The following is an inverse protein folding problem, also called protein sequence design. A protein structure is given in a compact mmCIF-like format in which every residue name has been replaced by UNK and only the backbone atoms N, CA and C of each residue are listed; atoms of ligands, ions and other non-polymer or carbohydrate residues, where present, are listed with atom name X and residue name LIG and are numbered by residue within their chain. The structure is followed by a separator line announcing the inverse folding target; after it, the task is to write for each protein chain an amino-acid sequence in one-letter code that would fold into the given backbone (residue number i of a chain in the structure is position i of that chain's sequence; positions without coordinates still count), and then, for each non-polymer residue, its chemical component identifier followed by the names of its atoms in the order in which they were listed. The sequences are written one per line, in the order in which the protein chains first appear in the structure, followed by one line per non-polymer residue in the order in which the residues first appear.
data_IF_019357746188
#
_entry.id   IF_019357746188
#
_cell.length_a   1.000
_cell.length_b   1.000
_cell.length_c   1.000
_cell.angle_alpha   90.00
_cell.angle_beta   90.00
_cell.angle_gamma   90.00
#
_symmetry.space_group_name_H-M   'P 1'
#
loop_
_entity.id
_entity.type
_entity.pdbx_description
1 polymer ?
#
# COMPACT_ATOMS: atom_id res chain seq x y z
N UNK A 1 -10.11 -3.52 13.55
CA UNK A 1 -10.09 -2.95 12.20
C UNK A 1 -11.23 -3.97 11.49
N UNK A 2 -12.76 -3.58 10.98
CA UNK A 2 -13.41 -4.31 10.21
C UNK A 2 -13.11 -5.28 8.94
N UNK A 3 -11.87 -5.23 8.59
CA UNK A 3 -11.76 -6.26 7.49
C UNK A 3 -10.52 -7.08 7.90
N UNK A 4 -10.24 -7.00 9.22
CA UNK A 4 -8.98 -8.22 9.74
C UNK A 4 -9.07 -9.62 9.37
N UNK A 5 -8.32 -10.27 8.56
CA UNK A 5 -8.69 -11.44 8.48
C UNK A 5 -9.63 -12.13 7.60
N UNK A 6 -10.15 -10.75 6.47
CA UNK A 6 -11.38 -10.90 5.60
C UNK A 6 -10.30 -11.11 4.35
N UNK A 7 -11.17 -11.09 2.80
CA UNK A 7 -10.44 -10.85 1.97
C UNK A 7 -11.56 -9.70 0.93
N UNK A 8 -10.37 -9.16 0.60
CA UNK A 8 -10.93 -8.24 -0.21
C UNK A 8 -11.07 -8.60 -1.54
N UNK A 9 -12.01 -8.70 -2.33
CA UNK A 9 -12.01 -9.30 -3.88
C UNK A 9 -12.71 -7.80 -4.57
N UNK A 10 -12.39 -8.10 -6.27
CA UNK A 10 -12.79 -7.20 -6.81
C UNK A 10 -14.19 -8.11 -7.42
N UNK A 11 -14.78 -7.93 -8.60
CA UNK A 11 -15.84 -8.60 -9.27
C UNK A 11 -15.32 -9.81 -10.12
N UNK A 12 -14.17 -10.09 -10.37
CA UNK A 12 -13.28 -11.00 -10.80
C UNK A 12 -12.79 -12.32 -9.56
N UNK A 13 -13.09 -12.17 -8.21
CA UNK A 13 -12.50 -12.94 -7.11
C UNK A 13 -11.30 -13.12 -7.18
N UNK A 14 -10.33 -11.32 -8.09
CA UNK A 14 -8.91 -11.21 -7.69
C UNK A 14 -8.17 -11.23 -5.96
N UNK A 15 -7.31 -11.33 -5.68
CA UNK A 15 -6.97 -11.56 -4.18
C UNK A 15 -5.49 -10.32 -3.92
N UNK A 16 -5.57 -9.26 -4.88
CA UNK A 16 -4.08 -9.13 -5.10
C UNK A 16 -4.48 -7.58 -4.11
N UNK A 17 -3.09 -7.11 -3.80
CA UNK A 17 -3.02 -5.92 -2.99
C UNK A 17 -3.60 -4.89 -3.55
N UNK A 18 -3.52 -4.39 -4.41
CA UNK A 18 -4.02 -3.30 -5.28
C UNK A 18 -5.63 -3.07 -5.20
N UNK A 19 -6.48 -4.80 -5.30
CA UNK A 19 -7.87 -4.71 -4.87
C UNK A 19 -8.09 -3.77 -3.71
N UNK A 20 -7.52 -4.01 -2.54
CA UNK A 20 -7.55 -3.60 -1.29
C UNK A 20 -7.55 -2.09 -1.70
N UNK A 21 -6.82 -1.79 -2.17
CA UNK A 21 -6.45 -0.03 -2.15
C UNK A 21 -7.38 0.61 -3.61
N UNK A 22 -7.84 -0.05 -4.45
CA UNK A 22 -8.66 0.31 -4.92
C UNK A 22 -10.28 0.34 -4.41
N UNK A 23 -11.12 -0.31 -3.58
CA UNK A 23 -11.82 -0.68 -2.97
C UNK A 23 -11.91 -0.14 -2.05
N UNK A 24 -10.99 0.43 -0.96
CA UNK A 24 -10.98 1.09 -0.11
C UNK A 24 -10.62 2.81 -0.08
N UNK A 25 -9.87 3.12 -0.98
CA UNK A 25 -9.27 3.84 -0.98
C UNK A 25 -10.19 5.20 -1.85
N UNK A 26 -10.81 5.97 -1.72
CA UNK A 26 -11.86 6.89 -2.49
C UNK A 26 -11.00 7.22 -3.44
N UNK A 27 -11.83 7.14 -5.24
CA UNK A 27 -10.94 7.75 -6.20
C UNK A 27 -10.46 6.77 -6.89
N UNK A 28 -9.84 5.66 -6.00
CA UNK A 28 -8.56 4.19 -6.90
C UNK A 28 -9.60 3.37 -7.56
N UNK A 29 -10.62 3.39 -7.26
CA UNK A 29 -11.43 2.03 -7.92
C UNK A 29 -11.26 1.88 -9.38
N UNK A 30 -11.49 3.00 -10.34
CA UNK A 30 -11.60 3.14 -11.63
C UNK A 30 -9.91 3.32 -11.99
N UNK A 31 -8.85 3.72 -11.50
CA UNK A 31 -7.53 4.25 -12.08
C UNK A 31 -6.92 2.71 -12.22
N UNK A 32 -6.29 2.72 -13.41
CA UNK A 32 -4.90 1.30 -13.60
C UNK A 32 -4.01 1.79 -13.03
N UNK A 33 -3.63 0.77 -12.68
CA UNK A 33 -1.97 1.03 -11.89
C UNK A 33 -1.18 1.40 -12.01
N UNK A 34 -1.48 1.64 -13.92
CA UNK A 34 -0.33 1.75 -15.18
C UNK A 34 -0.15 3.61 -14.32
N UNK A 35 -1.37 4.49 -14.33
CA UNK A 35 -1.39 5.75 -14.33
C UNK A 35 -0.81 6.01 -12.64
N UNK A 36 -0.32 5.00 -11.97
CA UNK A 36 0.04 5.16 -10.31
C UNK A 36 1.23 5.72 -10.47
N UNK A 37 1.36 7.09 -10.34
CA UNK A 37 2.49 7.65 -10.24
C UNK A 37 3.38 7.71 -8.28
N UNK A 38 4.44 8.01 -8.51
CA UNK A 38 5.28 8.00 -7.24
C UNK A 38 5.33 9.35 -6.88
N UNK A 39 4.38 9.61 -5.74
CA UNK A 39 4.49 10.99 -4.93
C UNK A 39 5.23 10.96 -3.70
N UNK A 40 4.83 11.93 -3.08
CA UNK A 40 5.47 11.79 -1.82
C UNK A 40 5.76 10.89 -0.88
N UNK A 41 7.28 10.40 -0.68
CA UNK A 41 8.26 9.02 -0.01
C UNK A 41 7.09 9.09 1.38
N UNK A 42 6.85 8.50 2.32
CA UNK A 42 6.21 8.16 3.26
C UNK A 42 6.63 8.29 4.24
N UNK A 43 7.83 7.87 4.87
CA UNK A 43 9.08 8.02 5.82
C UNK A 43 9.56 9.14 5.74
N UNK A 44 9.76 10.33 5.14
CA UNK A 44 10.16 11.80 4.78
C UNK A 44 8.78 12.38 5.09
N UNK A 45 7.49 12.04 5.32
CA UNK A 45 6.15 12.59 5.10
C UNK A 45 4.92 11.90 5.99
N UNK A 46 5.52 11.74 7.23
CA UNK A 46 4.74 11.05 8.14
C UNK A 46 3.03 11.50 8.97
N UNK A 47 2.87 13.01 8.20
CA UNK A 47 1.80 13.49 8.45
C UNK A 47 0.72 13.42 7.38
N UNK A 48 1.00 12.46 6.88
CA UNK A 48 -0.32 11.66 5.86
C UNK A 48 -1.58 11.47 6.81
N UNK A 49 -2.93 11.64 5.70
CA UNK A 49 -3.88 11.20 6.47
C UNK A 49 -3.67 9.19 6.79
N UNK A 50 -4.36 9.09 7.72
CA UNK A 50 -5.02 7.00 8.33
C UNK A 50 -5.67 6.89 6.58
N UNK A 51 -5.44 5.73 6.28
CA UNK A 51 -6.46 5.34 5.25
C UNK A 51 -6.10 6.08 3.47
N UNK A 52 -4.84 6.51 3.92
CA UNK A 52 -4.11 6.47 2.32
C UNK A 52 -3.86 5.88 1.59
N UNK A 53 -4.19 6.02 0.09
CA UNK A 53 -3.04 4.91 -0.80
C UNK A 53 -1.99 5.40 -0.87
N UNK A 54 -1.23 3.46 -0.53
CA UNK A 54 0.24 3.92 -0.80
C UNK A 54 0.81 2.97 -1.49
N UNK A 55 2.27 2.98 -2.49
CA UNK A 55 2.34 1.82 -3.08
C UNK A 55 3.82 2.03 -2.83
N UNK A 56 4.38 0.58 -3.01
CA UNK A 56 6.24 0.30 -3.48
C UNK A 56 6.54 0.65 -4.34
N UNK A 57 7.42 1.60 -4.91
CA UNK A 57 7.97 1.83 -6.04
C UNK A 57 9.51 1.66 -5.83
N UNK A 58 9.66 0.26 -6.52
CA UNK A 58 10.80 0.12 -6.82
C UNK A 58 12.10 0.60 -7.86
N UNK A 59 12.83 1.29 -7.85
CA UNK A 59 14.08 1.88 -8.66
C UNK A 59 13.00 2.35 -9.87
N UNK A 60 11.87 3.04 -10.02
CA UNK A 60 10.81 3.51 -10.64
C UNK A 60 10.27 4.34 -10.73
N UNK A 61 9.16 5.34 -11.38
CA UNK A 61 8.42 6.33 -11.08
C UNK A 61 6.65 5.85 -10.64
N UNK A 62 7.09 4.17 -12.14
CA UNK A 62 5.78 3.72 -11.90
C UNK A 62 5.90 2.33 -11.10
N UNK A 63 4.31 2.04 -10.56
CA UNK A 63 4.09 0.94 -9.88
C UNK A 63 4.37 -0.53 -10.10
N UNK A 64 5.78 -0.86 -9.61
CA UNK A 64 6.00 -2.08 -9.84
C UNK A 64 5.83 -3.21 -8.87
N UNK A 65 5.35 -2.73 -7.57
CA UNK A 65 5.73 -3.60 -6.43
C UNK A 65 4.19 -3.68 -5.40
N UNK A 66 3.87 -3.11 -4.12
CA UNK A 66 3.09 -4.03 -3.60
C UNK A 66 2.19 -2.33 -3.01
N UNK A 67 1.03 -2.60 -3.30
CA UNK A 67 0.20 -1.51 -2.85
C UNK A 67 -0.70 -2.13 -1.29
N UNK A 68 -0.21 -0.79 -0.70
CA UNK A 68 -0.86 -0.94 0.73
C UNK A 68 -1.42 0.60 1.21
N UNK A 69 -2.32 0.38 2.36
CA UNK A 69 -2.77 1.30 2.75
C UNK A 69 -2.60 1.90 4.20
N UNK A 70 -1.98 3.22 4.36
CA UNK A 70 -1.55 3.33 5.08
C UNK A 70 -1.92 3.82 6.42
N UNK A 71 -1.63 3.08 7.68
CA UNK A 71 -2.53 3.35 8.57
C UNK A 71 -1.56 4.34 10.24
N UNK A 72 -0.46 4.31 10.02
CA UNK A 72 0.35 5.07 11.17
C UNK A 72 1.88 4.94 10.33
N UNK A 73 2.78 5.95 11.04
CA UNK A 73 4.45 6.03 10.84
C UNK A 73 4.30 5.67 12.34
N UNK A 74 5.81 5.34 12.15
CA UNK A 74 6.67 5.21 13.19
C UNK A 74 8.29 5.34 13.11
N UNK A 75 9.40 5.15 14.11
CA UNK A 75 10.11 5.91 14.19
C UNK A 75 11.25 4.87 13.26
N UNK A 76 10.83 3.67 13.54
CA UNK A 76 11.37 2.35 12.56
C UNK A 76 10.90 1.86 11.67
N UNK A 77 9.78 2.41 10.94
CA UNK A 77 9.22 1.78 10.26
C UNK A 77 7.68 2.47 9.58
N UNK A 78 6.60 2.02 9.07
CA UNK A 78 5.77 2.38 8.93
C UNK A 78 4.61 0.79 8.61
N UNK A 79 3.34 1.18 9.54
CA UNK A 79 2.09 0.89 9.75
C UNK A 79 0.90 0.51 8.59
N UNK A 80 0.93 -0.58 7.46
CA UNK A 80 0.19 -0.71 6.93
C UNK A 80 -1.05 -1.49 6.99
N UNK A 81 -2.04 -1.15 6.23
CA UNK A 81 -3.27 -2.03 6.14
C UNK A 81 -2.54 -2.96 4.82
N UNK A 82 -2.29 -4.16 4.42
CA UNK A 82 -2.07 -4.87 3.12
C UNK A 82 -2.91 -6.50 2.87
N UNK A 83 -3.41 -6.87 2.00
CA UNK A 83 -3.49 -8.21 1.80
C UNK A 83 -2.65 -9.04 0.47
N UNK A 84 -2.47 -9.94 0.12
CA UNK A 84 -2.11 -10.46 -1.01
C UNK A 84 -2.49 -12.15 -1.49
N UNK A 85 -1.96 -12.59 -2.71
CA UNK A 85 -2.98 -13.87 -3.25
C UNK A 85 -2.66 -14.38 -1.46
N UNK A 86 -1.85 -15.21 -1.16
CA UNK A 86 -1.56 -16.03 0.42
C UNK A 86 -1.73 -15.14 1.74
N UNK A 87 -2.32 -14.12 2.02
CA UNK A 87 -1.95 -13.08 3.01
C UNK A 87 -4.22 -12.55 3.33
N UNK A 88 -5.19 -12.70 3.88
CA UNK A 88 -5.96 -11.69 3.76
C UNK A 88 -5.72 -10.40 4.63
N UNK A 89 -6.73 -9.68 4.42
CA UNK A 89 -6.40 -8.32 4.68
C UNK A 89 -5.54 -8.39 6.35
N UNK A 90 -4.95 -7.83 6.83
CA UNK A 90 -4.14 -7.46 8.14
C UNK A 90 -3.18 -6.35 7.91
N UNK A 91 -3.13 -5.94 9.52
CA UNK A 91 -2.51 -4.27 9.66
C UNK A 91 -0.76 -5.28 9.92
N UNK A 92 0.30 -4.82 8.94
CA UNK A 92 1.86 -5.20 8.68
C UNK A 92 2.83 -3.65 9.27
N UNK A 93 3.26 -4.29 10.00
CA UNK A 93 5.01 -3.63 10.02
C UNK A 93 5.65 -3.48 8.90
N UNK A 94 5.79 -2.21 8.14
CA UNK A 94 7.26 -2.36 7.04
C UNK A 94 8.24 -1.34 7.70
N UNK A 95 9.32 -2.12 8.07
CA UNK A 95 10.63 -1.52 8.51
C UNK A 95 11.10 -0.88 7.94
N UNK A 96 11.84 0.08 8.19
CA UNK A 96 12.94 0.89 7.27
C UNK A 96 14.36 0.34 7.26
N UNK A 97 14.37 -0.08 6.18
CA UNK A 97 16.10 -0.78 5.99
C UNK A 97 15.70 -2.16 5.64
N UNK A 98 14.49 -2.69 5.70
CA UNK A 98 14.50 -4.14 5.72
C UNK A 98 15.00 -4.75 4.43
N UNK A 99 15.61 -5.70 4.21
CA UNK A 99 16.57 -6.73 3.16
C UNK A 99 15.37 -7.10 2.07
N UNK A 100 14.44 -6.76 2.30
CA UNK A 100 13.47 -7.40 1.13
C UNK A 100 12.67 -6.13 1.12
N UNK A 101 13.09 -5.23 -0.62
CA UNK A 101 13.13 -4.24 -1.08
C UNK A 101 11.08 -3.68 -0.66
N UNK A 102 10.38 -5.15 -1.41
CA UNK A 102 8.71 -4.69 -1.43
C UNK A 102 8.61 -4.48 0.18
N UNK A 103 8.93 -5.11 1.38
CA UNK A 103 8.75 -4.43 2.46
C UNK A 103 9.30 -3.53 2.99
N UNK A 104 10.22 -3.10 2.44
CA UNK A 104 11.28 -2.35 3.51
C UNK A 104 10.26 -0.89 2.91
N UNK A 105 10.43 -0.38 4.66
CA UNK A 105 8.85 1.10 4.58
C UNK A 105 10.01 1.96 3.71
N UNK A 106 11.06 1.77 3.45
CA UNK A 106 11.90 3.17 2.85
C UNK A 106 11.13 3.06 1.04
N UNK A 107 10.90 2.27 0.57
CA UNK A 107 10.52 2.31 -0.78
C UNK A 107 8.54 2.78 -0.77
N UNK A 108 8.01 2.98 0.17
CA UNK A 108 6.65 3.73 0.14
C UNK A 108 6.13 5.13 -0.30
N UNK A 109 6.04 4.92 -1.37
CA UNK A 109 5.18 6.37 -1.48
C UNK A 109 3.65 6.57 -1.26
N UNK A 110 3.52 7.94 -1.37
CA UNK A 110 2.25 8.23 -2.18
C UNK A 110 2.01 7.60 -2.86
N UNK A 111 0.23 7.43 -3.69
CA UNK A 111 -0.05 7.28 -5.11
C UNK A 111 -0.90 8.56 -5.51
N UNK A 112 -0.25 9.26 -6.63
CA UNK A 112 -0.79 10.01 -7.52
C UNK A 112 -1.15 9.57 -9.00
N UNK A 113 -1.55 10.66 -9.57
CA UNK A 113 -2.46 9.94 -10.64
C UNK A 113 -1.95 11.40 -11.57
#
# INVERSE_FOLDING_TARGET
MPLKGKWVTNSENKKHCVILVKEKCQGMRDIPTEKWRRGKKVRDNCDIPRLTAIGSFINSEKFNGHGAIFDSCDTDGIWVIDQWDAAPVDRRKMAFGDARSYFDGDNFYMIEL
#
